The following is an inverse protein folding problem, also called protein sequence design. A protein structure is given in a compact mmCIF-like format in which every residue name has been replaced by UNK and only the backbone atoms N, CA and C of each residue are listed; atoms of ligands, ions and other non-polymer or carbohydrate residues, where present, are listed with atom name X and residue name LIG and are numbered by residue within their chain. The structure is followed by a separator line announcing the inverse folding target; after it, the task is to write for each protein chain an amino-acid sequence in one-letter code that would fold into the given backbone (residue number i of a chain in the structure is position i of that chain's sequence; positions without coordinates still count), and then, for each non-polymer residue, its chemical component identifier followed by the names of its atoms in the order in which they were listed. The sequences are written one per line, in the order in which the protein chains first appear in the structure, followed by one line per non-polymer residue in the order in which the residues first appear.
data_IF_845389965858
#
_entry.id   IF_845389965858
#
_cell.length_a   1.000
_cell.length_b   1.000
_cell.length_c   1.000
_cell.angle_alpha   90.00
_cell.angle_beta   90.00
_cell.angle_gamma   90.00
#
_symmetry.space_group_name_H-M   'P 1'
#
loop_
_entity.id
_entity.type
_entity.pdbx_description
1 polymer ?
#
# COMPACT_ATOMS: atom_id res chain seq x y z
N UNK A 1 -4.85 -13.52 -0.19
CA UNK A 1 -5.35 -11.50 0.52
C UNK A 1 -6.68 -12.63 1.00
N UNK A 2 -6.50 -12.65 2.43
CA UNK A 2 -7.47 -12.49 3.19
C UNK A 2 -7.46 -11.77 4.63
N UNK A 3 -6.29 -11.44 4.82
CA UNK A 3 -6.08 -10.10 6.12
C UNK A 3 -6.79 -8.83 5.86
N UNK A 4 -7.23 -8.40 3.98
CA UNK A 4 -7.79 -7.58 4.21
C UNK A 4 -9.42 -7.35 4.50
N UNK A 5 -9.66 -8.48 4.85
CA UNK A 5 -11.10 -8.35 5.38
C UNK A 5 -11.03 -8.19 6.67
N UNK A 6 -10.07 -8.09 7.49
CA UNK A 6 -10.23 -7.95 8.93
C UNK A 6 -10.59 -6.52 9.15
N UNK A 7 -9.78 -5.23 7.78
CA UNK A 7 -10.30 -3.73 7.93
C UNK A 7 -12.16 -3.81 8.30
N UNK A 8 -13.46 -4.59 7.57
CA UNK A 8 -14.02 -4.26 8.26
C UNK A 8 -14.58 -4.49 9.33
N UNK A 9 -13.94 -5.53 9.80
CA UNK A 9 -14.21 -6.08 11.09
C UNK A 9 -14.03 -4.87 12.19
N UNK A 10 -12.57 -4.26 12.00
CA UNK A 10 -11.95 -3.36 13.23
C UNK A 10 -12.74 -2.32 13.29
N UNK A 11 -13.18 -1.89 11.63
CA UNK A 11 -14.24 -0.68 11.71
C UNK A 11 -15.63 -0.93 12.41
N UNK A 12 -16.21 -1.93 11.97
CA UNK A 12 -17.61 -2.79 13.06
C UNK A 12 -16.72 -2.52 14.32
N UNK A 13 -16.12 -2.93 14.74
CA UNK A 13 -15.66 -3.15 16.80
C UNK A 13 -15.09 -1.91 17.26
N UNK A 14 -15.10 -0.80 16.17
CA UNK A 14 -15.10 0.74 16.71
C UNK A 14 -16.13 1.21 16.73
N UNK A 15 -17.28 0.87 15.95
CA UNK A 15 -18.30 1.68 15.87
C UNK A 15 -19.14 1.10 17.34
N UNK A 16 -19.01 -0.37 17.36
CA UNK A 16 -20.32 -0.79 19.05
C UNK A 16 -19.63 -0.58 19.62
N UNK A 17 -17.85 -0.17 19.87
CA UNK A 17 -17.26 0.38 21.25
C UNK A 17 -17.60 1.60 21.43
N UNK A 18 -18.27 2.49 20.76
CA UNK A 18 -18.44 3.61 20.93
C UNK A 18 -19.95 4.30 20.88
N UNK A 19 -20.55 3.31 20.20
CA UNK A 19 -22.02 3.73 19.73
C UNK A 19 -23.30 2.87 19.89
N UNK A 20 -24.35 3.33 20.78
CA UNK A 20 -25.27 2.55 20.75
C UNK A 20 -25.70 1.70 19.13
N UNK A 21 -25.84 0.32 19.05
CA UNK A 21 -25.71 -0.48 17.68
C UNK A 21 -27.11 -0.42 17.21
N UNK A 22 -27.31 0.61 15.83
CA UNK A 22 -28.17 1.35 15.47
C UNK A 22 -28.69 0.11 14.09
N UNK A 23 -29.23 0.01 13.68
CA UNK A 23 -29.66 -0.46 12.14
C UNK A 23 -29.39 0.48 11.27
N UNK A 24 -29.31 1.50 11.25
CA UNK A 24 -28.53 2.82 10.48
C UNK A 24 -27.06 2.99 10.35
N UNK A 25 -26.86 3.04 11.76
CA UNK A 25 -25.68 2.81 11.95
C UNK A 25 -24.58 1.99 11.44
N UNK A 26 -25.51 0.80 11.54
CA UNK A 26 -24.47 -0.90 10.96
C UNK A 26 -24.27 -0.38 9.68
N UNK A 27 -25.33 -0.24 8.78
CA UNK A 27 -25.48 -0.26 7.94
C UNK A 27 -24.27 0.81 6.65
N UNK A 28 -24.54 2.04 7.40
CA UNK A 28 -23.23 3.24 7.41
C UNK A 28 -21.78 2.64 7.58
N UNK A 29 -21.72 2.22 8.73
CA UNK A 29 -20.26 1.86 9.07
C UNK A 29 -20.16 0.37 7.97
N UNK A 30 -20.79 -0.64 7.35
CA UNK A 30 -20.60 -1.14 6.36
C UNK A 30 -20.05 -0.46 5.04
N UNK A 31 -21.00 0.45 4.67
CA UNK A 31 -20.33 0.84 3.39
C UNK A 31 -19.30 1.93 3.53
N UNK A 32 -19.18 2.64 4.36
CA UNK A 32 -17.71 3.12 5.20
C UNK A 32 -16.30 2.21 4.97
N UNK A 33 -16.34 0.92 5.26
CA UNK A 33 -15.70 0.07 5.24
C UNK A 33 -15.29 -0.34 4.19
N UNK A 34 -16.63 -1.18 3.26
CA UNK A 34 -15.83 -0.78 1.86
C UNK A 34 -14.86 0.43 1.32
N UNK A 35 -16.17 1.26 1.23
CA UNK A 35 -14.97 2.56 0.64
C UNK A 35 -13.81 2.85 1.41
N UNK A 36 -13.01 2.54 2.64
CA UNK A 36 -11.87 2.80 2.69
C UNK A 36 -11.39 1.23 2.41
N UNK A 37 -11.80 0.02 1.98
CA UNK A 37 -11.27 -1.07 1.57
C UNK A 37 -11.01 -0.67 0.26
N UNK A 38 -11.89 -0.17 -0.60
CA UNK A 38 -11.49 0.18 -2.03
C UNK A 38 -10.32 1.32 -2.27
N UNK A 39 -10.45 2.22 -1.10
CA UNK A 39 -9.59 3.30 -1.31
C UNK A 39 -8.25 2.87 -1.34
N UNK A 40 -8.15 1.78 -0.35
CA UNK A 40 -6.66 1.32 0.16
C UNK A 40 -6.28 0.09 -1.13
N UNK A 41 -7.09 -0.61 -1.61
CA UNK A 41 -7.13 -1.66 -2.75
C UNK A 41 -6.51 -0.89 -4.10
N UNK A 42 -7.68 -0.30 -4.42
CA UNK A 42 -7.27 0.90 -5.47
C UNK A 42 -6.82 2.09 -5.94
N UNK A 43 -6.61 3.11 -4.16
CA UNK A 43 -5.92 4.12 -4.59
C UNK A 43 -4.94 3.85 -3.72
N UNK A 44 -4.16 3.82 -2.82
CA UNK A 44 -3.39 4.07 -2.17
C UNK A 44 -2.19 3.01 -2.68
N UNK A 45 -2.32 1.78 -2.55
CA UNK A 45 -1.69 0.45 -3.03
C UNK A 45 -0.47 0.95 -4.19
N UNK A 46 -1.59 1.44 -5.00
CA UNK A 46 -1.10 1.08 -6.89
C UNK A 46 -0.63 2.34 -7.14
N UNK A 47 -0.77 3.40 -6.61
CA UNK A 47 -0.11 4.72 -6.34
C UNK A 47 1.41 4.85 -5.56
N UNK A 48 1.75 4.29 -5.07
CA UNK A 48 2.45 4.15 -3.46
C UNK A 48 3.68 3.23 -5.37
N UNK A 49 3.04 2.09 -5.57
CA UNK A 49 3.93 1.48 -6.17
C UNK A 49 4.14 2.40 -7.71
N UNK A 50 3.27 2.99 -8.53
CA UNK A 50 3.07 3.92 -9.85
C UNK A 50 4.37 5.50 -9.41
N UNK A 51 4.35 5.66 -8.41
CA UNK A 51 5.44 6.66 -7.52
C UNK A 51 6.54 6.02 -7.81
N UNK A 52 6.92 4.88 -7.00
CA UNK A 52 8.19 4.30 -6.83
C UNK A 52 8.77 4.05 -8.50
N UNK A 53 7.48 3.81 -9.15
CA UNK A 53 8.33 3.65 -10.46
C UNK A 53 8.71 4.58 -11.55
N UNK A 54 8.36 6.10 -11.27
CA UNK A 54 8.47 7.02 -11.85
C UNK A 54 10.04 7.16 -10.64
N UNK A 55 9.95 7.63 -9.84
CA UNK A 55 11.49 8.28 -9.19
C UNK A 55 12.46 7.05 -9.44
N UNK A 56 12.16 5.74 -9.47
CA UNK A 56 13.34 5.17 -9.80
C UNK A 56 13.59 5.42 -11.57
N UNK A 57 12.77 5.34 -12.88
CA UNK A 57 13.36 5.80 -13.47
C UNK A 57 14.12 7.48 -13.79
N UNK A 58 13.31 8.05 -12.87
CA UNK A 58 14.20 9.05 -13.48
C UNK A 58 15.58 9.32 -12.38
N UNK A 59 15.54 8.56 -11.32
CA UNK A 59 17.37 8.73 -10.74
C UNK A 59 17.98 7.37 -11.68
N UNK A 60 17.30 6.93 -12.45
CA UNK A 60 18.37 6.09 -13.28
C UNK A 60 18.73 6.99 -14.86
N UNK A 61 18.03 7.26 -15.38
CA UNK A 61 17.89 8.10 -16.45
C UNK A 61 18.73 9.59 -16.42
N UNK A 62 18.31 10.15 -15.57
CA UNK A 62 18.07 11.73 -15.61
C UNK A 62 19.44 11.87 -15.01
N UNK A 63 19.74 10.92 -13.51
CA UNK A 63 21.09 11.38 -12.61
C UNK A 63 22.45 10.16 -12.93
N UNK A 64 21.93 9.51 -13.91
CA UNK A 64 22.88 8.20 -14.19
C UNK A 64 23.13 7.30 -13.15
N UNK A 65 22.22 6.66 -11.90
CA UNK A 65 22.61 6.45 -10.91
C UNK A 65 22.07 4.74 -11.58
N UNK A 66 22.95 3.63 -11.00
CA UNK A 66 22.70 2.43 -10.82
C UNK A 66 21.34 2.25 -10.37
N UNK A 67 20.99 1.53 -10.78
CA UNK A 67 19.62 0.73 -10.84
C UNK A 67 19.10 0.36 -9.44
N UNK A 68 17.85 0.52 -8.93
CA UNK A 68 17.97 0.58 -7.16
C UNK A 68 17.74 1.75 -6.62
N UNK A 69 18.66 2.53 -7.01
CA UNK A 69 18.99 3.91 -6.53
C UNK A 69 17.79 4.86 -6.28
N UNK A 70 16.99 4.62 -6.79
CA UNK A 70 15.46 5.65 -6.30
C UNK A 70 14.52 4.28 -5.86
N UNK A 71 14.60 3.76 -5.89
CA UNK A 71 13.84 2.59 -4.85
C UNK A 71 14.27 3.20 -3.28
N UNK A 72 14.86 2.81 -3.36
CA UNK A 72 15.94 2.78 -2.01
C UNK A 72 16.13 4.85 -1.62
N UNK A 73 15.71 5.50 -2.64
CA UNK A 73 15.35 7.20 -1.62
C UNK A 73 13.78 7.36 -1.63
N UNK A 74 13.02 6.52 -2.57
CA UNK A 74 11.84 6.40 -2.36
C UNK A 74 10.98 5.62 -0.73
N UNK A 75 12.09 4.66 -0.64
CA UNK A 75 11.83 3.85 0.79
C UNK A 75 12.30 4.90 2.24
N UNK A 76 13.29 5.09 2.02
CA UNK A 76 14.10 6.00 2.77
C UNK A 76 13.30 7.40 3.29
N UNK A 77 12.48 7.93 1.99
CA UNK A 77 11.72 9.01 1.90
C UNK A 77 10.22 8.40 2.57
N UNK A 78 9.58 7.48 2.59
CA UNK A 78 8.55 7.19 3.00
C UNK A 78 8.54 6.83 4.27
N UNK A 79 9.67 6.46 4.52
CA UNK A 79 9.62 6.24 6.19
C UNK A 79 9.95 7.75 6.62
N UNK A 80 10.15 8.55 6.03
CA UNK A 80 10.81 9.92 7.01
C UNK A 80 9.27 10.20 6.78
N UNK A 81 8.52 10.39 6.41
CA UNK A 81 6.96 10.74 5.85
C UNK A 81 6.59 10.26 6.83
N UNK A 82 6.36 8.85 7.19
CA UNK A 82 5.76 8.38 8.15
C UNK A 82 5.83 8.59 9.58
N UNK A 83 7.44 8.99 9.86
CA UNK A 83 7.84 9.19 11.03
C UNK A 83 7.80 10.79 11.51
N UNK A 84 7.83 11.80 10.61
CA UNK A 84 7.12 12.99 10.72
C UNK A 84 5.87 13.18 10.83
N UNK A 85 5.08 12.44 10.15
CA UNK A 85 3.38 12.36 10.44
C UNK A 85 3.31 11.84 11.63
N UNK A 86 3.64 10.65 12.24
CA UNK A 86 3.43 10.19 13.70
C UNK A 86 3.91 11.05 15.00
N UNK A 87 4.71 11.80 14.39
CA UNK A 87 5.44 12.86 15.57
C UNK A 87 4.54 13.98 15.56
N UNK A 88 3.66 14.65 14.28
CA UNK A 88 3.12 15.55 14.45
C UNK A 88 1.62 15.51 14.88
N UNK A 89 1.12 13.80 14.77
CA UNK A 89 -0.11 14.06 15.05
C UNK A 89 -0.25 13.92 16.10
N UNK A 90 1.14 13.04 17.06
CA UNK A 90 1.19 13.36 18.36
C UNK A 90 1.84 14.19 18.95
N UNK A 91 1.88 15.21 18.74
CA UNK A 91 2.62 16.56 18.71
C UNK A 91 0.58 17.53 18.98
N UNK A 92 0.18 17.48 17.82
CA UNK A 92 -1.75 18.15 18.12
C UNK A 92 -2.56 17.29 18.91
N UNK A 93 -2.20 16.12 19.66
CA UNK A 93 -2.95 15.18 20.51
C UNK A 93 -3.91 15.06 20.00
N UNK A 94 -3.73 14.45 18.16
CA UNK A 94 -4.63 14.09 17.57
C UNK A 94 -4.48 12.44 17.18
N UNK A 95 -5.25 11.63 17.95
CA UNK A 95 -5.18 10.38 18.73
C UNK A 95 -5.73 9.50 17.21
N UNK A 96 -6.85 9.76 16.60
CA UNK A 96 -7.64 9.60 15.10
C UNK A 96 -6.40 9.42 14.28
N UNK A 97 -6.06 10.73 14.24
CA UNK A 97 -4.94 10.44 12.65
C UNK A 97 -3.27 9.57 13.02
N UNK A 98 -3.46 9.86 14.69
CA UNK A 98 -2.16 8.76 14.70
C UNK A 98 -2.41 6.82 14.52
N UNK A 99 -3.52 6.91 15.36
CA UNK A 99 -4.09 5.63 15.02
C UNK A 99 -3.89 5.05 13.28
N UNK A 100 -4.57 5.95 12.25
CA UNK A 100 -4.98 5.88 11.20
C UNK A 100 -4.02 5.97 10.64
N UNK A 101 -2.49 6.71 10.57
CA UNK A 101 -1.08 6.14 10.04
C UNK A 101 -0.62 5.04 10.54
N UNK A 102 -0.43 4.88 12.01
CA UNK A 102 -0.51 3.36 12.06
C UNK A 102 -0.63 2.46 11.49
N UNK A 103 -2.14 2.59 11.18
CA UNK A 103 -2.56 1.55 10.61
C UNK A 103 -2.38 1.13 9.20
N UNK A 104 -1.95 1.97 8.24
CA UNK A 104 -1.63 2.60 7.04
C UNK A 104 -0.10 1.58 6.67
N UNK A 105 0.69 2.10 8.12
CA UNK A 105 2.30 1.49 8.43
C UNK A 105 2.27 -0.25 8.29
N UNK A 106 1.04 -0.41 8.98
CA UNK A 106 1.20 -1.75 9.16
C UNK A 106 0.33 -2.47 7.91
N UNK A 107 -0.05 -1.66 7.23
CA UNK A 107 -0.68 -2.30 5.62
C UNK A 107 0.17 -2.27 4.87
N UNK A 108 0.96 -1.00 4.73
CA UNK A 108 2.85 -1.36 4.22
C UNK A 108 3.60 -2.07 4.18
N UNK A 109 4.00 -2.26 5.86
CA UNK A 109 4.76 -3.59 6.40
C UNK A 109 3.87 -4.89 5.49
N UNK A 110 2.87 -4.93 5.59
CA UNK A 110 2.19 -6.50 4.98
C UNK A 110 2.38 -6.13 3.69
N UNK A 111 2.73 -5.10 2.94
CA UNK A 111 2.36 -5.18 1.70
C UNK A 111 3.87 -5.18 1.01
N UNK A 112 4.60 -5.05 1.87
CA UNK A 112 6.68 -5.46 1.74
C UNK A 112 6.74 -6.72 1.44
N UNK A 113 5.81 -7.61 1.77
CA UNK A 113 6.08 -8.89 1.82
C UNK A 113 6.00 -9.49 -0.08
N UNK A 114 5.42 -8.66 -0.69
CA UNK A 114 5.66 -8.61 -2.07
C UNK A 114 6.91 -8.26 -2.75
N UNK A 115 7.93 -7.48 -2.35
CA UNK A 115 8.91 -7.30 -2.42
C UNK A 115 9.84 -8.53 -2.61
N UNK A 116 9.41 -9.82 -1.69
CA UNK A 116 10.48 -11.35 -2.13
C UNK A 116 9.60 -11.29 -3.71
N UNK A 117 8.84 -11.08 -4.05
CA UNK A 117 8.60 -11.55 -5.96
C UNK A 117 9.43 -10.64 -6.48
N UNK A 118 10.03 -9.57 -6.83
CA UNK A 118 10.98 -8.92 -7.07
C UNK A 118 12.52 -9.04 -6.55
N UNK A 119 13.01 -9.60 -5.63
CA UNK A 119 13.87 -10.52 -5.46
C UNK A 119 14.38 -11.84 -5.79
N UNK A 120 13.14 -12.48 -6.06
CA UNK A 120 13.06 -13.92 -6.18
C UNK A 120 13.35 -13.72 -7.83
N UNK A 121 13.00 -12.87 -8.88
CA UNK A 121 12.58 -12.16 -9.97
C UNK A 121 14.19 -12.20 -10.47
N UNK A 122 14.97 -11.26 -9.73
CA UNK A 122 16.11 -10.78 -10.07
C UNK A 122 17.36 -12.21 -9.64
N UNK A 123 16.89 -13.67 -9.08
CA UNK A 123 17.75 -14.45 -9.18
C UNK A 123 17.30 -15.15 -10.24
N UNK A 124 17.34 -15.18 -11.62
CA UNK A 124 16.80 -15.90 -12.56
C UNK A 124 16.57 -17.17 -12.76
N UNK A 125 15.52 -17.44 -11.55
CA UNK A 125 14.73 -18.31 -11.45
C UNK A 125 13.96 -19.23 -12.92
N UNK A 126 14.23 -20.17 -12.91
CA UNK A 126 13.95 -21.11 -14.55
C UNK A 126 12.31 -21.19 -14.78
N UNK A 127 11.33 -20.75 -13.94
CA UNK A 127 9.93 -20.20 -14.26
C UNK A 127 9.78 -19.04 -13.78
N UNK A 128 9.40 -18.11 -14.66
CA UNK A 128 9.23 -16.85 -14.87
C UNK A 128 8.30 -16.40 -15.14
N UNK A 129 6.85 -16.22 -14.61
CA UNK A 129 5.88 -15.48 -15.08
C UNK A 129 5.31 -13.94 -14.99
N UNK A 130 6.06 -13.33 -16.11
CA UNK A 130 5.84 -11.84 -16.50
C UNK A 130 7.10 -11.13 -15.92
N UNK A 131 8.41 -11.69 -15.36
CA UNK A 131 9.35 -11.02 -15.05
C UNK A 131 9.72 -9.53 -14.32
N UNK A 132 8.77 -9.67 -13.07
CA UNK A 132 9.20 -8.23 -12.90
C UNK A 132 9.95 -7.65 -11.63
N UNK A 133 10.73 -7.77 -12.44
CA UNK A 133 12.98 -7.53 -11.84
C UNK A 133 12.45 -6.09 -11.52
N UNK A 134 11.48 -5.41 -12.05
CA UNK A 134 11.60 -4.05 -11.44
C UNK A 134 9.57 -3.67 -10.91
N UNK A 135 9.88 -2.61 -9.97
CA UNK A 135 9.10 -1.89 -9.47
C UNK A 135 7.52 -1.31 -10.70
N UNK A 136 7.61 -1.48 -11.61
CA UNK A 136 7.24 -1.04 -12.74
C UNK A 136 6.36 -1.89 -13.00
N UNK A 137 7.40 -3.21 -13.47
CA UNK A 137 6.93 -4.70 -14.08
C UNK A 137 5.89 -5.27 -12.78
N UNK A 138 6.29 -4.84 -11.38
CA UNK A 138 5.50 -5.08 -10.31
C UNK A 138 4.03 -4.67 -10.45
N UNK A 139 3.89 -3.07 -10.88
CA UNK A 139 2.51 -2.51 -11.47
C UNK A 139 2.02 -3.20 -11.95
N UNK A 140 2.03 -3.59 -13.38
CA UNK A 140 2.18 -4.61 -14.14
C UNK A 140 1.24 -6.01 -14.06
N UNK A 141 2.08 -6.42 -12.77
CA UNK A 141 1.56 -7.75 -12.21
C UNK A 141 0.08 -7.29 -11.45
N UNK A 142 0.13 -6.45 -10.68
CA UNK A 142 -0.92 -5.89 -9.35
C UNK A 142 -2.25 -5.16 -10.93
N UNK A 143 -2.27 -4.83 -11.80
CA UNK A 143 -3.03 -4.39 -12.89
C UNK A 143 -3.09 -5.47 -13.64
N UNK A 144 -3.20 -7.19 -13.38
CA UNK A 144 -3.45 -8.03 -13.97
C UNK A 144 -3.08 -7.54 -15.89
N UNK A 145 -2.24 -6.89 -16.35
CA UNK A 145 -2.13 -6.60 -17.80
C UNK A 145 -1.61 -7.76 -18.19
N UNK A 146 -0.86 -9.31 -17.53
CA UNK A 146 -1.13 -10.70 -18.14
C UNK A 146 -2.06 -10.90 -18.88
N UNK A 147 -3.10 -11.09 -17.90
CA UNK A 147 -4.77 -11.23 -18.57
C UNK A 147 -5.03 -10.67 -19.35
N UNK A 148 -4.33 -10.67 -20.64
CA UNK A 148 -5.05 -9.97 -21.91
C UNK A 148 -6.85 -9.74 -21.76
N UNK A 149 -7.13 -8.18 -22.70
CA UNK A 149 -8.43 -7.95 -22.68
C UNK A 149 -9.32 -9.14 -23.35
N UNK A 150 -10.10 -9.66 -22.57
CA UNK A 150 -10.94 -10.36 -23.38
C UNK A 150 -12.18 -9.60 -23.62
N UNK A 151 -12.29 -9.43 -24.76
CA UNK A 151 -12.84 -8.79 -26.23
C UNK A 151 -14.38 -9.49 -25.75
#
# INVERSE_FOLDING_TARGET
MLNLLAIPAVVYMYYFKKNEPTKRGFLITGVVSILILGFIFFGLIPQIVKWLGIVERTFVNSFGLPFNSGTVFFIAALIGLIYFGLKKAKENGRNLIHTAILGITFILIGYSSFTILIIRSNSNTPIDENNPEEAVSLLAYLNREQYGSTL
#
